data_IF_425011965493
#
_entry.id   IF_425011965493
#
_cell.length_a   1.000
_cell.length_b   1.000
_cell.length_c   1.000
_cell.angle_alpha   90.00
_cell.angle_beta   90.00
_cell.angle_gamma   90.00
#
_symmetry.space_group_name_H-M   'P 1'
#
loop_
_entity.id
_entity.type
_entity.pdbx_description
1 polymer ?
#
# COMPACT_ATOMS: atom_id res chain seq x y z
N UNK A 1 16.87 -7.15 -12.51
CA UNK A 1 15.45 -7.02 -13.31
C UNK A 1 14.63 -7.47 -11.94
N UNK A 2 13.43 -6.79 -12.35
CA UNK A 2 12.82 -6.74 -11.10
C UNK A 2 11.12 -7.41 -12.12
N UNK A 3 10.15 -8.03 -11.16
CA UNK A 3 9.14 -8.35 -11.50
C UNK A 3 7.77 -8.37 -10.34
N UNK A 4 6.86 -8.00 -10.90
CA UNK A 4 5.89 -8.13 -10.14
C UNK A 4 4.86 -9.33 -9.78
N UNK A 5 4.59 -10.22 -9.23
CA UNK A 5 4.11 -11.56 -9.16
C UNK A 5 2.23 -11.25 -9.55
N UNK A 6 2.02 -11.36 -10.27
CA UNK A 6 0.33 -11.73 -10.19
C UNK A 6 -0.79 -11.71 -9.18
N UNK A 7 -0.32 -12.30 -8.01
CA UNK A 7 -0.73 -12.64 -6.86
C UNK A 7 -0.85 -10.99 -6.41
N UNK A 8 -0.20 -10.01 -6.36
CA UNK A 8 0.32 -8.64 -5.81
C UNK A 8 -0.85 -8.03 -6.99
N UNK A 9 -1.67 -8.00 -7.15
CA UNK A 9 -2.39 -7.15 -8.09
C UNK A 9 -3.06 -6.32 -7.47
N UNK A 10 -3.67 -4.77 -8.00
CA UNK A 10 -4.41 -3.52 -7.26
C UNK A 10 -5.49 -4.15 -8.19
N UNK A 11 -5.86 -3.24 -9.50
CA UNK A 11 -6.72 -3.66 -10.33
C UNK A 11 -6.52 -4.83 -10.85
N UNK A 12 -7.25 -5.57 -11.91
CA UNK A 12 -6.60 -6.83 -12.05
C UNK A 12 -5.56 -6.94 -12.88
N UNK A 13 -5.01 -5.84 -14.15
CA UNK A 13 -3.84 -6.41 -14.82
C UNK A 13 -2.97 -5.33 -14.22
N UNK A 14 -3.26 -4.91 -13.45
CA UNK A 14 -1.94 -3.97 -12.71
C UNK A 14 -1.79 -4.34 -11.36
N UNK A 15 -0.17 -4.50 -10.90
CA UNK A 15 0.36 -4.23 -9.78
C UNK A 15 -0.19 -3.27 -8.81
N UNK A 16 -0.25 -4.12 -7.83
CA UNK A 16 -0.52 -3.04 -6.62
C UNK A 16 0.52 -2.34 -5.46
N UNK A 17 -0.20 -1.19 -5.64
CA UNK A 17 0.50 0.65 -5.66
C UNK A 17 1.70 -0.12 -4.52
N UNK A 18 1.32 -0.15 -3.49
CA UNK A 18 2.63 -0.50 -2.32
C UNK A 18 3.25 -1.47 -2.02
N UNK A 19 3.08 -2.52 -2.73
CA UNK A 19 3.80 -3.72 -2.58
C UNK A 19 4.58 -3.47 -4.09
N UNK A 20 4.05 -2.72 -5.18
CA UNK A 20 5.13 -2.29 -6.27
C UNK A 20 6.25 -1.45 -5.80
N UNK A 21 5.46 -0.31 -5.12
CA UNK A 21 6.67 0.48 -4.88
C UNK A 21 7.18 -0.07 -3.42
N UNK A 22 7.30 -0.96 -2.10
CA UNK A 22 8.16 -1.83 -1.62
C UNK A 22 8.84 -2.38 -2.63
N UNK A 23 8.66 -3.69 -3.46
CA UNK A 23 9.95 -4.07 -3.63
C UNK A 23 10.86 -2.88 -4.74
N UNK A 24 9.91 -2.05 -5.45
CA UNK A 24 10.90 -0.50 -6.02
C UNK A 24 11.74 -0.07 -5.48
N UNK A 25 11.20 -0.08 -4.15
CA UNK A 25 11.69 0.55 -3.04
C UNK A 25 13.37 -0.16 -2.58
N UNK A 26 13.76 -1.45 -3.07
CA UNK A 26 14.19 -2.27 -2.98
C UNK A 26 15.74 -1.98 -3.59
N UNK A 27 15.61 -1.15 -4.57
CA UNK A 27 16.39 -0.55 -5.56
C UNK A 27 17.46 0.21 -4.68
N UNK A 28 16.90 1.32 -4.05
CA UNK A 28 17.52 2.03 -3.40
C UNK A 28 17.77 2.16 -1.85
N UNK A 29 16.72 2.02 -1.11
CA UNK A 29 16.52 2.05 0.38
C UNK A 29 14.81 1.44 0.61
N UNK A 30 14.62 0.33 1.28
CA UNK A 30 13.75 0.11 1.37
C UNK A 30 13.11 0.33 2.88
N UNK A 31 13.72 0.90 3.40
CA UNK A 31 13.59 1.40 4.68
C UNK A 31 13.08 3.00 4.47
N UNK A 32 13.30 3.41 3.58
CA UNK A 32 13.21 4.84 3.06
C UNK A 32 12.96 6.01 1.98
N UNK A 33 11.88 5.63 1.05
CA UNK A 33 12.17 5.87 -0.02
C UNK A 33 10.71 6.59 -0.45
N UNK A 34 10.76 7.22 -1.60
CA UNK A 34 9.00 7.81 -2.46
C UNK A 34 9.52 6.86 -3.33
N UNK A 35 8.24 6.44 -3.62
CA UNK A 35 8.03 6.08 -5.02
C UNK A 35 7.18 6.85 -6.11
N UNK A 36 7.22 6.97 -7.17
CA UNK A 36 6.70 7.88 -8.34
C UNK A 36 5.98 7.01 -9.08
N UNK A 37 4.72 6.69 -9.58
CA UNK A 37 4.16 5.87 -11.15
C UNK A 37 3.88 6.87 -11.53
N UNK A 38 4.43 6.13 -13.48
CA UNK A 38 4.33 7.14 -14.12
C UNK A 38 3.37 6.47 -15.24
N UNK A 39 2.80 5.33 -15.02
CA UNK A 39 2.30 4.26 -15.67
C UNK A 39 1.47 3.37 -14.77
N UNK A 40 0.12 2.18 -15.33
CA UNK A 40 0.32 1.08 -14.28
C UNK A 40 1.30 0.33 -14.82
N UNK A 41 1.28 -0.24 -13.04
CA UNK A 41 2.33 -1.53 -13.28
C UNK A 41 2.53 -2.51 -13.64
N UNK A 42 2.65 -2.99 -14.87
CA UNK A 42 2.76 -4.55 -15.56
C UNK A 42 3.03 -6.01 -15.10
N UNK A 43 1.93 -6.81 -14.34
CA UNK A 43 2.33 -8.24 -13.72
C UNK A 43 2.75 -9.14 -14.61
N UNK A 44 3.68 -10.05 -13.82
CA UNK A 44 4.30 -10.74 -14.49
C UNK A 44 5.74 -10.34 -15.79
N UNK A 45 5.56 -9.02 -15.78
CA UNK A 45 6.74 -8.50 -16.49
C UNK A 45 8.13 -8.18 -16.35
N UNK A 46 9.12 -8.48 -16.83
CA UNK A 46 10.30 -8.04 -16.21
C UNK A 46 10.32 -6.21 -16.85
N UNK A 47 10.85 -5.51 -15.39
CA UNK A 47 11.27 -4.31 -15.40
C UNK A 47 12.63 -3.83 -15.32
N UNK A 48 13.20 -3.11 -16.07
CA UNK A 48 14.75 -2.64 -16.07
C UNK A 48 14.53 -1.12 -15.11
N UNK A 49 15.40 -1.62 -14.03
CA UNK A 49 15.83 -0.68 -13.40
C UNK A 49 17.44 0.48 -14.00
N UNK A 50 17.08 1.34 -13.84
CA UNK A 50 18.29 2.52 -14.66
C UNK A 50 18.58 3.55 -13.64
N UNK A 51 19.59 3.83 -13.00
CA UNK A 51 20.18 5.24 -12.38
C UNK A 51 20.04 6.00 -13.36
N UNK A 52 19.45 7.58 -12.46
CA UNK A 52 18.80 8.52 -13.19
C UNK A 52 19.64 9.72 -12.49
N UNK A 53 20.57 9.66 -11.46
CA UNK A 53 21.40 10.80 -10.96
C UNK A 53 20.45 10.94 -9.05
N UNK A 54 21.37 11.56 -8.17
CA UNK A 54 21.19 12.12 -7.42
C UNK A 54 20.17 11.09 -6.39
N UNK A 55 20.94 9.31 -6.91
CA UNK A 55 20.50 8.30 -5.85
C UNK A 55 19.09 7.68 -6.25
N UNK A 56 18.65 8.65 -7.49
CA UNK A 56 16.74 8.13 -7.86
C UNK A 56 17.04 7.13 -8.86
N UNK A 57 16.52 5.86 -9.04
CA UNK A 57 16.23 4.95 -10.16
C UNK A 57 15.26 5.13 -10.69
N UNK A 58 15.42 5.06 -12.27
CA UNK A 58 13.77 4.55 -13.07
C UNK A 58 13.52 2.94 -13.21
N UNK A 59 12.30 2.95 -13.35
CA UNK A 59 11.95 1.70 -13.38
C UNK A 59 11.25 1.55 -15.11
N UNK A 60 11.60 0.70 -15.84
CA UNK A 60 10.84 1.02 -16.88
C UNK A 60 10.19 -0.52 -17.84
N UNK A 61 9.35 -0.76 -18.57
CA UNK A 61 9.29 -1.58 -19.25
C UNK A 61 9.39 -1.47 -21.14
N UNK A 62 10.77 -1.53 -21.17
CA UNK A 62 10.88 -1.12 -22.23
C UNK A 62 11.06 0.39 -22.71
N UNK A 63 11.12 1.25 -23.75
CA UNK A 63 11.00 2.23 -23.48
C UNK A 63 9.60 3.20 -22.47
N UNK A 64 8.75 2.83 -22.17
CA UNK A 64 7.71 3.07 -21.48
C UNK A 64 8.35 3.12 -19.91
N UNK A 65 8.07 4.88 -19.33
CA UNK A 65 8.44 4.63 -17.80
C UNK A 65 7.04 3.84 -17.29
N UNK A 66 7.91 3.77 -15.71
CA UNK A 66 6.78 2.85 -14.64
C UNK A 66 6.79 3.46 -13.85
N UNK A 67 8.00 3.78 -13.07
CA UNK A 67 8.04 4.45 -11.85
C UNK A 67 9.56 5.11 -11.98
N UNK A 68 9.30 6.19 -10.94
CA UNK A 68 10.87 6.57 -10.28
C UNK A 68 10.91 6.37 -8.91
N UNK A 69 11.79 6.07 -8.42
CA UNK A 69 12.16 5.35 -6.94
C UNK A 69 13.73 6.66 -6.46
N UNK A 70 13.33 7.19 -5.53
CA UNK A 70 14.54 7.82 -4.43
C UNK A 70 14.30 7.68 -3.04
N UNK A 71 15.42 7.64 -2.92
CA UNK A 71 15.65 7.30 -1.05
C UNK A 71 14.99 8.93 -0.95
N UNK A 72 14.67 8.74 0.61
CA UNK A 72 14.42 10.23 0.81
C UNK A 72 15.39 10.97 1.19
N UNK A 73 15.24 12.10 1.38
CA UNK A 73 16.51 13.65 1.64
C UNK A 73 16.19 13.83 3.29
N UNK A 74 14.99 13.41 3.90
CA UNK A 74 14.88 13.95 5.09
C UNK A 74 13.57 12.88 5.61
N UNK A 75 13.61 12.58 6.97
CA UNK A 75 12.34 11.72 7.96
C UNK A 75 11.07 12.77 7.79
N UNK A 76 10.00 11.60 7.10
CA UNK A 76 8.97 12.10 7.00
C UNK A 76 8.64 12.93 8.10
N UNK A 77 7.56 14.35 8.22
CA UNK A 77 6.97 14.66 8.75
C UNK A 77 5.62 14.11 9.12
N UNK A 78 5.37 13.18 9.90
CA UNK A 78 4.18 12.69 9.81
C UNK A 78 3.63 13.27 11.20
N UNK A 79 2.20 13.84 11.67
CA UNK A 79 1.65 13.88 12.82
C UNK A 79 1.40 12.80 13.62
N UNK A 80 1.89 12.57 15.22
CA UNK A 80 1.71 11.64 15.72
C UNK A 80 0.40 11.01 15.80
N UNK A 81 0.08 9.94 15.87
CA UNK A 81 -1.76 9.78 16.78
C UNK A 81 -1.15 8.80 17.44
N UNK A 82 -3.00 9.02 18.33
CA UNK A 82 -3.02 8.06 19.38
C UNK A 82 -3.60 6.54 18.82
N UNK A 83 -3.40 5.38 19.60
CA UNK A 83 -4.31 4.54 19.22
C UNK A 83 -5.42 4.54 19.60
N UNK A 84 -6.43 4.19 18.99
CA UNK A 84 -7.80 3.87 19.40
C UNK A 84 -8.15 2.79 19.80
N UNK A 85 -9.31 2.52 20.75
CA UNK A 85 -9.46 1.43 21.23
C UNK A 85 -10.04 0.49 20.28
N UNK A 86 -9.90 -1.08 20.96
CA UNK A 86 -10.65 -2.07 19.95
C UNK A 86 -11.87 -1.00 19.80
N UNK A 87 -12.86 -1.22 20.21
CA UNK A 87 -14.26 -1.18 20.09
C UNK A 87 -14.51 0.32 18.89
N UNK A 88 -13.42 1.19 18.83
CA UNK A 88 -13.39 2.55 18.01
C UNK A 88 -12.93 1.95 16.56
N UNK A 89 -11.85 1.01 16.56
CA UNK A 89 -11.68 0.50 15.42
C UNK A 89 -12.93 -0.84 14.96
N UNK A 90 -12.98 -1.33 15.60
CA UNK A 90 -14.15 -2.57 14.98
C UNK A 90 -15.16 -1.36 14.66
N UNK A 91 -15.60 -0.29 15.41
CA UNK A 91 -16.73 0.01 14.74
C UNK A 91 -16.34 0.88 13.10
N UNK A 92 -14.83 1.55 13.36
CA UNK A 92 -14.60 1.96 11.87
C UNK A 92 -13.86 1.32 10.99
N UNK A 93 -13.98 -0.17 10.68
CA UNK A 93 -13.77 -1.27 9.82
C UNK A 93 -14.64 -1.51 9.55
N UNK A 94 -15.93 -1.85 10.12
CA UNK A 94 -18.05 -1.76 9.96
C UNK A 94 -17.59 -0.44 9.14
N UNK A 95 -17.60 0.49 9.18
CA UNK A 95 -17.88 1.48 8.22
C UNK A 95 -16.94 1.94 7.22
N UNK A 96 -16.19 0.77 6.86
CA UNK A 96 -15.79 0.74 5.34
C UNK A 96 -16.12 1.07 4.62
N UNK A 97 -15.74 1.43 2.77
CA UNK A 97 -16.60 0.80 2.23
C UNK A 97 -16.00 -0.10 0.95
N UNK A 98 -14.71 -0.76 1.74
CA UNK A 98 -14.19 -1.82 0.96
C UNK A 98 -14.31 -3.13 1.41
N UNK A 99 -15.45 -3.25 2.73
CA UNK A 99 -15.54 -4.26 3.22
C UNK A 99 -16.66 -5.41 2.47
N UNK A 100 -16.49 -6.84 2.84
CA UNK A 100 -16.85 -7.50 2.37
C UNK A 100 -19.18 -7.36 2.21
N UNK A 101 -19.62 -7.35 0.90
CA UNK A 101 -20.86 -6.53 0.71
C UNK A 101 -20.89 -5.41 0.33
N UNK A 102 -19.52 -4.74 -0.10
CA UNK A 102 -19.85 -3.08 -0.60
C UNK A 102 -19.24 -3.65 -2.24
N UNK A 103 -20.00 -2.54 -3.26
CA UNK A 103 -19.18 -2.29 -4.66
C UNK A 103 -17.71 -1.91 -4.32
N UNK A 104 -16.86 -2.91 -4.65
CA UNK A 104 -15.40 -2.29 -4.92
C UNK A 104 -15.10 -1.68 -6.31
N UNK A 105 -14.04 -0.79 -6.12
CA UNK A 105 -13.13 -0.92 -7.79
C UNK A 105 -12.58 -1.51 -7.87
N UNK A 106 -12.20 -2.17 -7.33
CA UNK A 106 -10.97 -3.14 -7.00
C UNK A 106 -11.12 -4.39 -6.16
N UNK A 107 -12.08 -5.64 -6.83
CA UNK A 107 -12.59 -6.15 -5.53
C UNK A 107 -11.38 -7.50 -5.35
N UNK A 108 -10.84 -7.91 -6.45
CA UNK A 108 -9.36 -8.58 -6.16
C UNK A 108 -8.22 -7.62 -5.93
N UNK A 109 -8.09 -6.56 -5.47
CA UNK A 109 -6.85 -5.72 -5.04
C UNK A 109 -6.50 -6.62 -3.40
N UNK A 110 -5.29 -6.96 -3.71
CA UNK A 110 -3.88 -7.31 -2.91
C UNK A 110 -4.57 -7.24 -1.60
N UNK A 111 -4.57 -5.53 -1.05
CA UNK A 111 -4.37 -5.01 -0.28
C UNK A 111 -5.79 -4.97 0.38
N UNK A 112 -6.85 -4.62 -0.31
CA UNK A 112 -8.34 -4.31 0.49
C UNK A 112 -9.29 -4.64 -0.64
N UNK A 113 -9.05 -6.00 -1.41
CA UNK A 113 -10.31 -6.56 -2.22
C UNK A 113 -10.82 -7.22 -1.36
N UNK A 114 -12.40 -6.92 -1.43
CA UNK A 114 -13.26 -7.94 -0.90
C UNK A 114 -14.08 -9.28 -1.54
N UNK A 115 -13.53 -9.57 -3.12
CA UNK A 115 -13.73 -10.81 -3.81
C UNK A 115 -12.71 -11.45 -3.79
N UNK A 116 -11.51 -11.68 -3.07
CA UNK A 116 -10.56 -12.36 -3.11
C UNK A 116 -10.73 -12.96 -1.95
N UNK A 117 -10.29 -14.63 -2.41
CA UNK A 117 -10.59 -15.63 -1.22
C UNK A 117 -9.82 -15.28 0.16
N UNK A 118 -10.31 -16.09 0.85
CA UNK A 118 -9.30 -15.91 2.53
C UNK A 118 -8.16 -16.29 2.74
N UNK A 119 -6.91 -15.42 3.11
CA UNK A 119 -6.19 -15.56 2.84
C UNK A 119 -4.89 -15.16 1.96
N UNK A 120 -5.66 -14.82 0.65
CA UNK A 120 -4.77 -14.64 -0.56
C UNK A 120 -4.92 -13.49 -0.65
N UNK A 121 -4.97 -12.27 0.24
CA UNK A 121 -4.60 -10.71 0.19
C UNK A 121 -4.74 -9.87 1.99
N UNK A 122 -4.11 -8.92 1.57
CA UNK A 122 -4.62 -8.25 3.16
C UNK A 122 -5.57 -7.95 4.32
N UNK A 123 -6.93 -8.14 3.07
CA UNK A 123 -8.28 -7.48 3.69
C UNK A 123 -8.06 -6.53 4.89
N UNK A 124 -7.32 -5.61 4.18
CA UNK A 124 -7.42 -4.21 5.26
C UNK A 124 -8.27 -3.05 4.81
N UNK A 125 -9.12 -3.10 5.68
CA UNK A 125 -10.38 -2.65 5.17
C UNK A 125 -10.89 -1.43 5.88
N UNK A 126 -9.84 -0.09 5.72
CA UNK A 126 -9.45 1.07 6.66
C UNK A 126 -10.78 2.15 6.44
N UNK A 127 -12.03 2.28 7.58
CA UNK A 127 -12.96 3.24 7.72
C UNK A 127 -12.67 4.11 8.72
N UNK A 128 -13.14 5.11 8.46
CA UNK A 128 -13.16 6.68 9.34
C UNK A 128 -13.62 6.37 10.90
N UNK A 129 -12.89 7.10 11.72
CA UNK A 129 -12.95 7.43 13.06
C UNK A 129 -13.92 8.20 13.53
N UNK A 130 -14.58 7.67 14.29
CA UNK A 130 -15.84 8.76 14.67
C UNK A 130 -15.66 9.72 15.32
N UNK A 131 -14.17 10.40 16.28
CA UNK A 131 -14.08 10.75 16.57
C UNK A 131 -12.72 11.73 15.85
N UNK A 132 -12.65 11.59 14.75
CA UNK A 132 -11.58 12.20 14.20
C UNK A 132 -11.72 11.94 12.40
N UNK A 133 -10.66 12.92 11.82
CA UNK A 133 -10.95 12.91 10.31
C UNK A 133 -9.98 11.52 9.71
N UNK A 134 -9.59 10.73 10.97
CA UNK A 134 -8.58 9.69 10.62
C UNK A 134 -9.40 8.35 9.93
N UNK A 135 -8.42 7.55 9.41
CA UNK A 135 -9.19 6.34 9.20
C UNK A 135 -8.05 4.89 9.78
N UNK A 136 -9.11 4.21 10.41
CA UNK A 136 -7.85 3.48 10.90
C UNK A 136 -8.81 1.48 10.54
N UNK A 137 -7.68 1.01 10.72
CA UNK A 137 -7.94 -0.35 10.40
C UNK A 137 -6.15 -1.52 11.03
N UNK A 138 -7.38 -2.89 11.49
CA UNK A 138 -5.92 -3.86 12.43
C UNK A 138 -4.77 -4.53 11.05
N UNK A 139 -4.05 -4.56 11.73
CA UNK A 139 -3.08 -5.61 10.79
C UNK A 139 -2.56 -6.36 11.67
N UNK A 140 -2.91 -7.97 11.00
CA UNK A 140 -2.12 -8.88 12.01
C UNK A 140 -1.38 -9.64 11.38
N UNK A 141 0.04 -9.18 10.50
CA UNK A 141 0.62 -10.12 9.65
C UNK A 141 0.74 -11.33 9.90
N UNK A 142 1.05 -12.86 9.52
CA UNK A 142 0.73 -14.03 9.29
C UNK A 142 2.41 -13.95 10.01
N UNK A 143 2.57 -15.63 10.12
CA UNK A 143 3.76 -16.02 10.63
C UNK A 143 4.39 -15.34 12.39
N UNK A 144 5.57 -15.27 12.50
CA UNK A 144 5.95 -14.78 13.47
C UNK A 144 7.53 -14.13 13.58
N UNK A 145 7.91 -14.07 11.87
CA UNK A 145 9.40 -13.08 11.90
C UNK A 145 9.21 -11.94 11.68
N UNK A 146 9.76 -10.70 11.49
CA UNK A 146 9.53 -9.26 11.28
C UNK A 146 8.96 -9.32 9.80
N UNK A 147 8.06 -8.80 9.43
CA UNK A 147 7.35 -8.23 8.23
C UNK A 147 8.30 -8.17 7.24
N UNK A 148 8.77 -8.93 6.15
CA UNK A 148 9.68 -7.80 4.99
C UNK A 148 9.30 -6.24 4.83
N UNK A 149 9.88 -5.38 4.66
CA UNK A 149 9.74 -3.55 3.96
C UNK A 149 8.78 -3.75 3.28
N UNK A 150 8.43 -5.07 1.54
CA UNK A 150 8.21 -4.63 0.77
C UNK A 150 6.54 -4.82 1.42
N UNK A 151 6.27 -5.65 2.41
CA UNK A 151 4.91 -6.07 2.95
C UNK A 151 4.07 -4.80 3.55
N UNK A 152 5.04 -4.50 4.23
CA UNK A 152 4.60 -2.99 5.39
C UNK A 152 4.26 -2.09 4.13
N UNK A 153 5.00 -1.77 2.94
CA UNK A 153 4.72 -0.73 2.19
C UNK A 153 2.91 -1.11 1.37
N UNK A 154 2.82 -2.77 1.02
CA UNK A 154 1.97 -3.09 0.64
C UNK A 154 0.74 -3.32 1.79
N UNK A 155 1.08 -2.92 2.79
CA UNK A 155 -0.22 -2.92 4.07
C UNK A 155 -0.58 -1.03 4.59
N UNK A 156 0.20 -0.25 4.11
CA UNK A 156 0.05 1.09 3.86
C UNK A 156 -0.58 1.64 2.95
N UNK A 157 -0.45 1.29 1.64
CA UNK A 157 -1.12 2.10 0.81
C UNK A 157 -2.72 2.02 0.71
N UNK A 158 -3.26 0.94 0.94
CA UNK A 158 -5.00 1.48 0.83
C UNK A 158 -5.28 2.09 2.06
N UNK A 159 -5.61 1.45 3.38
CA UNK A 159 -5.74 2.25 4.41
C UNK A 159 -5.51 3.91 4.06
N UNK A 160 -3.60 4.29 3.45
CA UNK A 160 -3.82 5.34 3.23
C UNK A 160 -4.38 6.60 2.23
N UNK A 161 -4.71 5.56 1.59
CA UNK A 161 -5.84 5.90 -0.11
C UNK A 161 -7.32 6.01 0.79
N UNK A 162 -7.96 5.30 1.62
CA UNK A 162 -8.98 4.86 1.96
C UNK A 162 -9.81 6.24 2.00
N UNK A 163 -9.21 7.81 2.75
CA UNK A 163 -9.70 9.49 2.74
C UNK A 163 -10.36 9.59 1.28
N UNK A 164 -8.87 9.21 0.51
CA UNK A 164 -9.60 9.47 -1.01
C UNK A 164 -10.56 8.62 -1.70
N UNK A 165 -10.49 7.48 -2.00
CA UNK A 165 -11.87 7.04 -2.09
C UNK A 165 -12.80 7.18 -1.67
N UNK A 166 -12.90 7.50 0.08
CA UNK A 166 -14.24 8.36 0.16
C UNK A 166 -14.63 9.73 -0.29
N UNK A 167 -14.32 10.24 -0.64
CA UNK A 167 -14.06 12.08 -1.17
C UNK A 167 -14.40 11.76 -2.79
N UNK A 168 -13.90 11.42 -3.46
CA UNK A 168 -13.97 10.87 -4.93
C UNK A 168 -15.53 10.74 -5.24
N UNK A 169 -16.12 11.08 -6.48
CA UNK A 169 -17.70 10.60 -6.82
C UNK A 169 -17.57 9.71 -7.07
N UNK A 170 -18.62 8.32 -6.75
CA UNK A 170 -19.54 7.55 -7.00
C UNK A 170 -19.10 7.13 -8.80
N UNK A 171 -18.42 5.82 -8.66
CA UNK A 171 -18.06 5.27 -9.81
C UNK A 171 -16.87 5.83 -10.35
N UNK A 172 -16.16 6.49 -9.54
CA UNK A 172 -14.70 6.88 -9.84
C UNK A 172 -13.92 5.69 -8.96
N UNK A 173 -12.82 5.90 -9.58
CA UNK A 173 -11.43 4.97 -8.72
C UNK A 173 -10.45 6.06 -8.71
N UNK A 174 -9.76 5.72 -8.07
CA UNK A 174 -8.36 6.27 -7.23
C UNK A 174 -7.30 5.39 -7.72
N UNK A 175 -5.47 5.52 -8.55
CA UNK A 175 -4.48 4.90 -7.93
C UNK A 175 -3.73 5.74 -7.39
N UNK A 176 -2.75 4.80 -7.05
CA UNK A 176 -2.00 5.60 -6.26
C UNK A 176 -0.33 5.95 -6.92
N UNK A 177 -0.14 7.00 -7.18
CA UNK A 177 0.24 8.25 -7.65
C UNK A 177 1.93 8.15 -7.41
N UNK A 178 1.44 8.55 -5.79
CA UNK A 178 3.26 8.83 -5.36
C UNK A 178 2.91 7.78 -3.56
N UNK A 179 3.83 7.40 -3.10
CA UNK A 179 4.04 6.49 -1.85
C UNK A 179 5.37 7.14 -1.51
N UNK A 180 5.22 7.41 -0.20
CA UNK A 180 6.11 7.56 0.32
C UNK A 180 6.30 6.82 1.83
N UNK A 181 7.59 6.01 2.21
CA UNK A 181 7.35 5.38 3.19
C UNK A 181 8.63 5.25 3.97
N UNK A 182 8.27 5.41 5.43
CA UNK A 182 9.75 5.61 6.26
C UNK A 182 9.33 4.37 7.81
N UNK A 183 9.96 3.12 7.58
CA UNK A 183 10.07 2.59 8.51
C UNK A 183 11.04 2.62 9.33
N UNK A 184 10.36 2.99 10.53
CA UNK A 184 11.70 3.42 11.56
C UNK A 184 11.67 2.33 13.10
N UNK A 185 10.95 1.25 12.94
CA UNK A 185 11.30 -0.14 13.71
C UNK A 185 10.99 -1.56 13.05
N UNK A 186 11.10 -2.27 13.47
CA UNK A 186 11.07 -3.52 12.89
C UNK A 186 9.55 -3.49 12.98
N UNK A 187 8.73 -4.16 12.44
CA UNK A 187 7.04 -4.55 12.14
C UNK A 187 7.51 -6.05 12.29
N UNK A 188 7.09 -6.82 13.85
CA UNK A 188 6.59 -8.29 14.21
C UNK A 188 5.49 -8.81 13.32
N UNK A 189 5.56 -9.88 13.02
CA UNK A 189 4.46 -10.72 12.51
C UNK A 189 3.93 -11.47 13.93
N UNK A 190 2.63 -11.89 13.80
CA UNK A 190 1.83 -12.76 14.39
C UNK A 190 0.88 -11.62 15.86
N UNK A 191 1.47 -9.97 15.29
CA UNK A 191 1.03 -9.29 16.88
C UNK A 191 0.29 -8.39 15.69
N UNK A 192 -0.66 -7.53 16.47
CA UNK A 192 -1.64 -6.79 15.72
C UNK A 192 -1.15 -5.66 15.59
N UNK A 193 -1.46 -4.66 14.89
CA UNK A 193 -1.03 -3.38 15.02
C UNK A 193 -2.05 -2.62 14.32
N UNK A 194 -2.20 -1.34 14.26
CA UNK A 194 -2.67 -0.25 14.04
C UNK A 194 -2.47 0.40 12.49
N UNK A 195 -3.23 0.77 11.73
CA UNK A 195 -2.91 1.34 10.56
C UNK A 195 -4.03 2.65 10.98
N UNK A 196 -3.20 3.87 10.85
CA UNK A 196 -4.09 5.20 10.76
C UNK A 196 -3.95 5.94 9.75
#
# INVERSE_FOLDING_TARGET
MISIDPRFNGPTDCGHGGVSAGRFAELVNPLAASVRFAAPIPLATELMPTAAGGGTVRVSNGDRPIAAVSPLSEPLDIAPFSPADDEAIAAAEGRSTFRVGHDHPYPLCFGCGNAREHHDGLGLYAGPLAASAEFAVRWTPEGDEDVPPWLVWGALDCPTAAPAFAAVPEGSAALTGTLAVEIRDRVPGGVEHQIH
#
